data_IF_796617045558
#
_entry.id   IF_796617045558
#
_cell.length_a   1.000
_cell.length_b   1.000
_cell.length_c   1.000
_cell.angle_alpha   90.00
_cell.angle_beta   90.00
_cell.angle_gamma   90.00
#
_symmetry.space_group_name_H-M   'P 1'
#
loop_
_entity.id
_entity.type
_entity.pdbx_description
1 polymer ?
#
# COMPACT_ATOMS: atom_id res chain seq x y z
N UNK A 1 59.57 -10.55 -0.93
CA UNK A 1 58.39 -10.04 -2.45
C UNK A 1 56.90 -11.07 -2.25
N UNK A 2 56.07 -9.96 -1.77
CA UNK A 2 54.68 -9.89 -1.31
C UNK A 2 53.83 -9.53 -2.79
N UNK A 3 53.16 -10.37 -3.75
CA UNK A 3 52.43 -9.51 -4.92
C UNK A 3 50.88 -9.71 -4.40
N UNK A 4 50.73 -8.39 -3.98
CA UNK A 4 49.00 -7.97 -4.05
C UNK A 4 48.59 -8.01 -5.19
N UNK A 5 48.03 -9.17 -5.81
CA UNK A 5 47.15 -8.75 -6.92
C UNK A 5 45.95 -8.65 -6.54
N UNK A 6 45.59 -7.19 -6.60
CA UNK A 6 44.13 -6.84 -6.06
C UNK A 6 43.14 -7.05 -7.42
N UNK A 7 41.89 -7.53 -7.28
CA UNK A 7 40.89 -7.50 -8.17
C UNK A 7 40.20 -6.27 -8.95
N UNK A 8 40.25 -5.57 -9.73
CA UNK A 8 40.23 -4.18 -10.66
C UNK A 8 38.73 -4.75 -10.14
N UNK A 9 37.52 -4.63 -9.29
CA UNK A 9 36.47 -4.49 -9.64
C UNK A 9 36.16 -3.28 -10.53
N UNK A 10 35.63 -3.04 -11.59
CA UNK A 10 35.31 -1.86 -12.41
C UNK A 10 33.95 -1.48 -11.42
N UNK A 11 34.12 -0.13 -11.21
CA UNK A 11 32.85 0.68 -10.86
C UNK A 11 31.98 0.82 -12.01
N UNK A 12 31.02 0.35 -11.62
CA UNK A 12 29.60 0.09 -12.59
C UNK A 12 29.02 1.26 -11.63
N UNK A 13 28.85 2.33 -12.91
CA UNK A 13 28.07 2.96 -12.39
C UNK A 13 26.07 2.53 -12.17
N UNK A 14 25.63 2.63 -11.03
CA UNK A 14 24.25 2.12 -11.18
C UNK A 14 23.27 3.59 -11.52
N UNK A 15 22.77 3.09 -12.50
CA UNK A 15 21.32 4.32 -13.11
C UNK A 15 20.22 4.05 -12.13
N UNK A 16 20.09 4.78 -11.05
CA UNK A 16 18.66 4.84 -10.68
C UNK A 16 17.71 5.64 -11.38
N UNK A 17 16.29 5.40 -12.38
CA UNK A 17 15.48 6.11 -12.84
C UNK A 17 14.45 6.55 -11.58
N UNK A 18 14.10 7.83 -11.26
CA UNK A 18 12.95 8.20 -10.90
C UNK A 18 11.51 8.13 -11.77
N UNK A 19 10.76 7.20 -11.37
CA UNK A 19 9.69 6.83 -12.10
C UNK A 19 8.66 8.13 -11.35
N UNK A 20 8.37 9.54 -11.98
CA UNK A 20 7.20 10.20 -11.69
C UNK A 20 6.34 9.61 -11.04
N UNK A 21 6.16 10.31 -10.01
CA UNK A 21 4.93 9.22 -9.42
C UNK A 21 3.50 9.60 -10.03
N UNK A 22 2.38 8.61 -9.80
CA UNK A 22 1.27 8.81 -10.84
C UNK A 22 0.38 9.64 -10.27
N UNK A 23 -0.70 10.03 -11.05
CA UNK A 23 -1.84 10.98 -11.09
C UNK A 23 -2.21 10.63 -9.04
N UNK A 24 -3.21 9.53 -9.43
CA UNK A 24 -2.83 8.51 -7.95
C UNK A 24 -2.07 7.83 -7.55
N UNK A 25 -1.27 7.90 -6.85
CA UNK A 25 -0.62 6.53 -6.34
C UNK A 25 -0.67 5.97 -4.78
N UNK A 26 -1.78 4.89 -4.58
CA UNK A 26 -2.33 4.44 -3.55
C UNK A 26 -1.54 3.41 -2.62
N UNK A 27 -1.26 3.64 -1.19
CA UNK A 27 -0.21 2.45 -0.43
C UNK A 27 -1.25 2.06 0.78
N UNK A 28 -0.90 1.32 1.08
CA UNK A 28 -1.68 0.61 2.19
C UNK A 28 -0.73 1.21 3.35
N UNK A 29 -1.03 2.33 4.39
CA UNK A 29 -0.25 2.75 5.42
C UNK A 29 -0.34 1.89 6.91
N UNK A 30 -1.60 1.36 7.10
CA UNK A 30 -1.67 0.83 8.17
C UNK A 30 -3.57 -0.08 8.16
N UNK A 31 -3.20 -1.22 8.74
CA UNK A 31 -4.49 -2.04 9.29
C UNK A 31 -4.76 -1.92 11.11
N UNK A 32 -5.73 -1.19 10.97
CA UNK A 32 -6.35 -0.09 11.98
C UNK A 32 -7.25 -1.12 12.57
N UNK A 33 -7.84 -2.05 11.92
CA UNK A 33 -8.74 -2.93 12.85
C UNK A 33 -9.37 -4.30 12.06
N UNK A 34 -8.98 -5.60 12.63
CA UNK A 34 -8.98 -6.10 13.89
C UNK A 34 -7.95 -5.58 14.52
N UNK A 35 -7.25 -5.14 15.60
CA UNK A 35 -5.94 -5.21 15.89
C UNK A 35 -6.02 -6.29 17.13
N UNK A 36 -5.24 -7.37 16.52
CA UNK A 36 -5.15 -8.74 17.26
C UNK A 36 -5.96 -9.59 16.50
N UNK A 37 -5.79 -10.52 15.45
CA UNK A 37 -6.74 -10.95 14.73
C UNK A 37 -7.75 -12.61 15.50
N UNK A 38 -7.16 -12.65 16.66
CA UNK A 38 -7.39 -13.42 17.56
C UNK A 38 -8.73 -13.98 17.45
N UNK A 39 -9.65 -13.75 17.88
CA UNK A 39 -11.21 -13.80 17.31
C UNK A 39 -11.69 -12.61 16.13
N UNK A 40 -11.63 -12.35 15.17
CA UNK A 40 -12.35 -11.90 13.76
C UNK A 40 -13.46 -12.70 13.49
N UNK A 41 -14.72 -12.11 14.11
CA UNK A 41 -15.81 -12.85 13.30
C UNK A 41 -16.19 -12.68 11.52
N UNK A 42 -16.69 -13.54 10.88
CA UNK A 42 -16.91 -13.82 9.54
C UNK A 42 -17.82 -11.95 8.93
N UNK A 43 -18.38 -11.33 9.95
CA UNK A 43 -18.79 -9.85 10.04
C UNK A 43 -18.12 -8.67 10.45
N UNK A 44 -16.80 -8.97 10.72
CA UNK A 44 -15.90 -8.17 11.25
C UNK A 44 -16.06 -6.72 10.22
N UNK A 45 -16.00 -5.80 10.98
CA UNK A 45 -15.72 -4.29 9.94
C UNK A 45 -13.94 -5.00 10.29
N UNK A 46 -13.35 -4.48 8.91
CA UNK A 46 -11.88 -4.52 8.61
C UNK A 46 -11.79 -2.37 8.61
N UNK A 47 -10.77 -1.78 8.96
CA UNK A 47 -10.25 -0.55 9.00
C UNK A 47 -9.03 -0.57 8.54
N UNK A 48 -8.97 0.25 7.48
CA UNK A 48 -7.43 0.35 6.56
C UNK A 48 -7.11 1.88 6.44
N UNK A 49 -6.03 1.75 6.56
CA UNK A 49 -5.79 3.62 6.57
C UNK A 49 -4.82 3.56 5.08
N UNK A 50 -5.27 4.61 4.41
CA UNK A 50 -4.62 4.14 3.12
C UNK A 50 -3.68 6.13 2.68
N UNK A 51 -2.58 5.89 2.54
CA UNK A 51 -1.60 7.09 1.66
C UNK A 51 -1.68 6.84 0.64
N UNK A 52 -2.18 8.41 0.19
CA UNK A 52 -1.84 8.82 -1.31
C UNK A 52 -0.28 9.63 -1.47
N UNK A 53 0.55 8.50 -2.10
CA UNK A 53 1.21 9.22 -2.53
C UNK A 53 1.65 9.85 -4.03
N UNK A 54 0.68 9.98 -4.44
CA UNK A 54 0.16 10.79 -5.84
C UNK A 54 0.22 12.46 -5.73
N UNK A 55 -0.19 12.91 -6.53
CA UNK A 55 -0.23 14.63 -6.46
C UNK A 55 -1.52 14.86 -6.71
N UNK A 56 -2.81 14.47 -7.32
CA UNK A 56 -3.58 14.66 -7.61
C UNK A 56 -4.33 14.05 -5.97
N UNK A 57 -6.15 14.76 -6.08
CA UNK A 57 -6.68 14.59 -4.90
C UNK A 57 -7.66 13.09 -5.20
N UNK A 58 -7.58 12.06 -4.56
CA UNK A 58 -8.60 11.08 -4.99
C UNK A 58 -9.91 11.28 -4.91
N UNK A 59 -10.81 11.33 -5.96
CA UNK A 59 -11.94 11.12 -5.98
C UNK A 59 -13.42 10.53 -4.67
N UNK A 60 -14.21 11.31 -4.57
CA UNK A 60 -15.06 10.42 -3.59
C UNK A 60 -15.90 9.31 -4.87
N UNK A 61 -16.49 8.27 -4.01
CA UNK A 61 -16.97 7.17 -5.03
C UNK A 61 -16.00 6.13 -5.98
N UNK A 62 -15.14 6.14 -5.87
CA UNK A 62 -13.99 5.49 -6.36
C UNK A 62 -13.71 4.09 -5.53
N UNK A 63 -14.41 2.89 -6.71
CA UNK A 63 -14.27 1.30 -6.18
C UNK A 63 -12.40 1.38 -6.20
N UNK A 64 -12.58 0.60 -5.04
CA UNK A 64 -11.31 0.27 -4.24
C UNK A 64 -11.29 -1.60 -3.75
N UNK A 65 -10.67 -1.98 -4.63
CA UNK A 65 -10.01 -3.71 -4.36
C UNK A 65 -8.75 -3.42 -3.22
N UNK A 66 -9.19 -4.62 -2.38
CA UNK A 66 -7.98 -4.67 -1.62
C UNK A 66 -8.00 -6.59 -1.60
N UNK A 67 -7.09 -7.35 -1.21
CA UNK A 67 -6.66 -8.77 -1.14
C UNK A 67 -5.68 -8.39 0.40
N UNK A 68 -6.51 -9.27 1.07
CA UNK A 68 -6.29 -9.47 2.63
C UNK A 68 -6.29 -10.98 2.68
N UNK A 69 -5.04 -11.49 3.09
CA UNK A 69 -4.54 -13.09 3.19
C UNK A 69 -5.71 -13.53 2.16
N UNK A 70 -5.59 -13.34 0.91
CA UNK A 70 -6.42 -14.07 -0.38
C UNK A 70 -7.95 -13.61 -0.08
N UNK A 71 -8.13 -13.08 0.46
CA UNK A 71 -9.95 -12.54 0.33
C UNK A 71 -10.14 -11.62 -0.37
N UNK A 72 -10.58 -11.47 -1.04
CA UNK A 72 -10.81 -9.93 -1.71
C UNK A 72 -12.12 -9.17 -1.17
N UNK A 73 -11.58 -7.66 -0.62
CA UNK A 73 -12.65 -6.92 -0.06
C UNK A 73 -12.57 -5.70 -1.32
N UNK A 74 -14.20 -5.36 -1.13
CA UNK A 74 -14.09 -4.04 -2.11
C UNK A 74 -14.51 -2.98 -0.94
N UNK A 75 -14.41 -2.09 -1.17
CA UNK A 75 -15.21 -0.78 -0.44
C UNK A 75 -14.98 0.79 -1.77
N UNK A 76 -15.34 1.60 -1.30
CA UNK A 76 -15.91 2.87 -2.00
C UNK A 76 -14.70 4.07 -1.02
N UNK A 77 -14.71 5.39 -1.62
CA UNK A 77 -14.11 6.02 -0.99
C UNK A 77 -15.21 6.84 -0.58
N UNK A 78 -15.71 7.70 0.62
CA UNK A 78 -16.65 8.77 0.33
C UNK A 78 -16.56 9.73 0.79
N UNK A 79 -15.63 10.23 0.42
CA UNK A 79 -15.19 11.91 0.35
C UNK A 79 -13.63 11.61 -0.53
N UNK A 80 -12.80 13.14 -0.57
CA UNK A 80 -12.13 13.78 -1.43
C UNK A 80 -10.88 13.59 -0.10
N UNK A 81 -9.27 13.27 -0.26
CA UNK A 81 -8.31 13.04 0.28
C UNK A 81 -6.98 13.19 -0.46
N UNK A 82 -6.47 14.21 -0.04
CA UNK A 82 -4.83 14.49 -0.74
C UNK A 82 -3.65 13.44 -0.15
N UNK A 83 -4.08 13.44 1.11
CA UNK A 83 -2.40 12.46 2.12
C UNK A 83 -3.07 10.92 2.71
N UNK A 84 -4.05 11.27 3.53
CA UNK A 84 -4.84 9.98 3.98
C UNK A 84 -6.32 9.46 3.98
N UNK A 85 -6.41 8.54 4.18
CA UNK A 85 -7.79 8.01 4.31
C UNK A 85 -8.05 6.71 5.17
N UNK A 86 -9.26 6.89 5.70
CA UNK A 86 -9.87 5.57 6.41
C UNK A 86 -10.88 5.02 5.69
N UNK A 87 -10.55 3.44 4.96
CA UNK A 87 -11.50 3.02 4.45
C UNK A 87 -12.28 1.97 5.39
N UNK A 88 -13.12 1.60 5.76
CA UNK A 88 -14.11 1.15 6.41
C UNK A 88 -14.41 -0.23 5.24
N UNK A 89 -14.80 -1.53 5.73
CA UNK A 89 -15.15 -2.71 4.71
C UNK A 89 -15.67 -3.78 5.44
N UNK A 90 -17.03 -4.09 5.29
CA UNK A 90 -17.46 -5.09 5.90
C UNK A 90 -16.95 -5.92 4.90
N UNK A 91 -16.25 -6.97 5.90
CA UNK A 91 -16.06 -8.04 5.26
C UNK A 91 -17.50 -9.01 5.41
N UNK A 92 -17.78 -10.03 4.39
CA UNK A 92 -18.91 -11.42 4.62
C UNK A 92 -17.93 -12.43 4.19
N UNK A 93 -17.71 -12.77 4.94
CA UNK A 93 -16.73 -14.48 4.86
C UNK A 93 -17.68 -15.09 4.54
N UNK A 94 -18.30 -15.90 3.52
CA UNK A 94 -19.16 -17.12 3.17
C UNK A 94 -18.73 -18.26 3.46
#
# INVERSE_FOLDING_TARGET
>A
MISMSGCSSGIVADTVFVVDSTEYELAIDDVIYPENMECVTSTTNVSIRLRNDGYEVIPAGIGLTCIVNGNTLTGTTTGLFYRIALLIIHLLLL
#
